data_IF_186393190902
#
_entry.id   IF_186393190902
#
_cell.length_a   1.000
_cell.length_b   1.000
_cell.length_c   1.000
_cell.angle_alpha   90.00
_cell.angle_beta   90.00
_cell.angle_gamma   90.00
#
_symmetry.space_group_name_H-M   'P 1'
#
loop_
_entity.id
_entity.type
_entity.pdbx_description
1 polymer ?
#
# COMPACT_ATOMS: atom_id res chain seq x y z
N UNK A 1 -26.92 10.34 2.13
CA UNK A 1 -27.65 8.74 2.71
C UNK A 1 -28.23 7.81 1.46
N UNK A 2 -29.09 8.58 0.63
CA UNK A 2 -30.08 8.10 -0.09
C UNK A 2 -28.86 7.21 -1.48
N UNK A 3 -27.94 7.81 -1.93
CA UNK A 3 -26.91 7.28 -2.74
C UNK A 3 -26.58 5.77 -2.04
N UNK A 4 -26.22 5.71 -0.97
CA UNK A 4 -25.77 4.67 0.12
C UNK A 4 -26.43 3.91 0.48
N UNK A 5 -28.33 4.21 0.50
CA UNK A 5 -28.95 3.01 0.63
C UNK A 5 -29.08 2.33 -0.94
N UNK A 6 -29.53 2.92 -1.97
CA UNK A 6 -29.74 2.76 -2.98
C UNK A 6 -28.18 1.47 -3.62
N UNK A 7 -27.08 1.72 -3.18
CA UNK A 7 -26.25 1.05 -3.69
C UNK A 7 -25.91 -0.16 -2.65
N UNK A 8 -26.42 0.02 -1.56
CA UNK A 8 -26.65 -0.89 -0.44
C UNK A 8 -27.78 -2.39 -1.18
N UNK A 9 -28.52 -1.55 -1.68
CA UNK A 9 -30.34 -2.64 -2.04
C UNK A 9 -29.73 -3.07 -3.12
N UNK A 10 -29.32 -2.04 -4.37
CA UNK A 10 -29.21 -2.55 -6.10
C UNK A 10 -28.19 -2.64 -6.45
N UNK A 11 -26.81 -2.55 -5.97
CA UNK A 11 -25.53 -2.61 -6.52
C UNK A 11 -25.00 -3.94 -5.90
N UNK A 12 -25.45 -5.26 -5.59
CA UNK A 12 -25.22 -6.58 -4.80
C UNK A 12 -23.85 -6.61 -5.92
N UNK A 13 -24.32 -6.91 -7.20
CA UNK A 13 -23.79 -7.73 -8.45
C UNK A 13 -21.97 -7.18 -8.30
N UNK A 14 -22.34 -5.42 -8.54
CA UNK A 14 -20.91 -4.86 -8.40
C UNK A 14 -20.27 -4.62 -6.98
N UNK A 15 -20.93 -4.75 -6.18
CA UNK A 15 -19.74 -4.85 -4.65
C UNK A 15 -19.28 -6.23 -4.87
N UNK A 16 -19.72 -7.49 -4.85
CA UNK A 16 -19.04 -8.56 -5.47
C UNK A 16 -18.29 -8.46 -6.10
N UNK A 17 -18.10 -7.85 -7.58
CA UNK A 17 -16.99 -7.45 -8.15
C UNK A 17 -15.54 -6.74 -7.90
N UNK A 18 -15.92 -5.38 -7.43
CA UNK A 18 -15.42 -4.75 -6.26
C UNK A 18 -14.48 -5.50 -5.33
N UNK A 19 -15.14 -6.39 -4.44
CA UNK A 19 -14.69 -6.84 -3.60
C UNK A 19 -13.86 -8.43 -4.08
N UNK A 20 -13.84 -9.13 -4.96
CA UNK A 20 -13.25 -9.92 -5.76
C UNK A 20 -11.85 -9.02 -6.51
N UNK A 21 -12.08 -7.94 -7.07
CA UNK A 21 -10.64 -6.98 -7.46
C UNK A 21 -10.18 -6.73 -6.47
N UNK A 22 -10.65 -6.22 -5.22
CA UNK A 22 -9.66 -5.49 -4.35
C UNK A 22 -9.29 -6.77 -3.50
N UNK A 23 -9.09 -8.22 -3.36
CA UNK A 23 -9.21 -9.42 -2.71
C UNK A 23 -7.42 -10.06 -3.57
N UNK A 24 -7.70 -9.46 -5.27
CA UNK A 24 -6.96 -10.10 -5.91
C UNK A 24 -6.10 -9.08 -6.29
N UNK A 25 -6.03 -7.72 -6.19
CA UNK A 25 -5.15 -6.47 -5.78
C UNK A 25 -4.27 -7.17 -4.42
N UNK A 26 -4.78 -7.43 -3.57
CA UNK A 26 -4.47 -7.75 -2.20
C UNK A 26 -3.76 -9.00 -2.00
N UNK A 27 -3.46 -10.08 -2.73
CA UNK A 27 -3.15 -11.14 -2.47
C UNK A 27 -1.64 -10.83 -3.68
N UNK A 28 -1.95 -9.90 -4.89
CA UNK A 28 -0.35 -9.58 -5.76
C UNK A 28 0.35 -9.07 -4.77
N UNK A 29 -0.23 -8.06 -3.89
CA UNK A 29 0.63 -6.77 -2.86
C UNK A 29 1.38 -7.82 -1.98
N UNK A 30 0.31 -8.56 -1.35
CA UNK A 30 1.01 -9.71 -0.24
C UNK A 30 2.47 -10.54 -1.33
N UNK A 31 2.30 -11.12 -2.11
CA UNK A 31 2.97 -11.95 -3.02
C UNK A 31 4.53 -10.98 -3.17
N UNK A 32 4.02 -9.85 -3.92
CA UNK A 32 5.07 -8.71 -4.28
C UNK A 32 6.19 -8.79 -2.97
N UNK A 33 5.18 -8.11 -1.56
CA UNK A 33 5.74 -7.82 -0.78
C UNK A 33 6.67 -9.23 0.68
N UNK A 34 6.47 -10.23 0.21
CA UNK A 34 6.94 -11.31 0.65
C UNK A 34 8.42 -11.80 0.35
N UNK A 35 8.98 -11.20 -1.04
CA UNK A 35 10.18 -10.82 -1.41
C UNK A 35 11.13 -9.77 -0.44
N UNK A 36 10.51 -9.18 0.18
CA UNK A 36 11.11 -7.98 0.70
C UNK A 36 11.96 -7.34 0.10
N UNK A 37 11.01 -6.50 -0.95
CA UNK A 37 12.29 -5.65 -2.05
C UNK A 37 12.88 -4.39 -1.09
N UNK A 38 13.59 -4.88 -1.35
CA UNK A 38 14.73 -3.57 -1.02
C UNK A 38 14.78 -3.56 0.35
N UNK A 39 14.43 -4.85 1.29
CA UNK A 39 15.01 -4.92 2.87
C UNK A 39 13.45 -4.05 3.37
N UNK A 40 12.17 -3.45 2.52
CA UNK A 40 10.71 -3.57 3.04
C UNK A 40 10.22 -4.64 3.83
N UNK A 41 9.94 -4.37 4.80
CA UNK A 41 8.85 -5.75 5.70
C UNK A 41 7.22 -4.99 5.61
N UNK A 42 6.39 -5.75 5.23
CA UNK A 42 4.54 -6.25 5.07
C UNK A 42 4.79 -6.34 6.58
N UNK A 43 3.75 -5.69 7.55
CA UNK A 43 3.85 -5.99 8.74
C UNK A 43 2.65 -6.24 9.03
N UNK A 44 1.32 -5.51 8.37
CA UNK A 44 0.29 -5.99 8.15
C UNK A 44 -0.77 -5.63 6.77
N UNK A 45 -1.55 -5.79 6.35
CA UNK A 45 -2.52 -5.79 5.17
C UNK A 45 -4.15 -5.92 5.51
N UNK A 46 -4.68 -4.99 5.00
CA UNK A 46 -6.29 -5.01 5.11
C UNK A 46 -7.23 -4.04 4.20
N UNK A 47 -8.52 -4.05 4.12
CA UNK A 47 -8.86 -3.40 3.60
C UNK A 47 -8.42 -2.93 1.95
N UNK A 48 -7.58 -2.13 1.97
CA UNK A 48 -7.03 -0.52 0.71
C UNK A 48 -5.27 -1.01 0.86
N UNK A 49 -4.64 -1.61 1.68
CA UNK A 49 -3.72 -0.67 2.85
C UNK A 49 -2.41 -1.97 3.03
N UNK A 50 -1.25 -1.67 2.65
CA UNK A 50 -0.52 -2.58 3.56
C UNK A 50 0.68 -1.29 4.25
N UNK A 51 0.61 -1.83 5.72
CA UNK A 51 1.33 -1.47 7.06
C UNK A 51 2.38 -1.64 6.55
N UNK A 52 3.63 -1.25 6.28
CA UNK A 52 4.97 -1.32 5.59
C UNK A 52 6.51 -0.65 6.41
N UNK A 53 7.01 -1.78 7.38
CA UNK A 53 8.18 -1.38 8.06
C UNK A 53 9.28 -0.72 6.35
N UNK A 54 9.88 0.34 6.44
CA UNK A 54 11.16 0.65 5.86
C UNK A 54 12.41 0.60 6.49
N UNK A 55 13.10 -0.02 5.29
CA UNK A 55 14.98 0.09 6.13
C UNK A 55 15.37 0.79 6.17
N UNK A 56 16.54 1.02 7.28
CA UNK A 56 17.58 2.02 7.40
C UNK A 56 17.49 2.88 8.26
N UNK A 57 17.85 4.23 8.87
CA UNK A 57 18.08 5.09 10.03
C UNK A 57 17.41 6.51 9.49
N UNK A 58 17.13 6.34 8.30
CA UNK A 58 16.57 7.87 7.65
C UNK A 58 15.10 8.25 8.59
N UNK A 59 15.22 9.07 8.75
CA UNK A 59 14.05 10.02 9.54
C UNK A 59 12.75 9.31 8.30
N UNK A 60 11.55 9.56 9.04
CA UNK A 60 10.40 9.77 7.88
C UNK A 60 9.79 10.12 7.02
N UNK A 61 10.25 11.98 7.43
CA UNK A 61 9.97 12.90 6.23
C UNK A 61 11.28 12.58 4.65
N UNK A 62 12.35 12.12 5.31
CA UNK A 62 13.28 11.49 4.64
C UNK A 62 13.35 10.81 3.63
N UNK A 63 12.88 9.84 4.16
CA UNK A 63 12.85 8.90 3.30
C UNK A 63 11.34 8.68 2.25
N UNK A 64 10.32 9.36 2.87
CA UNK A 64 9.42 9.92 1.95
C UNK A 64 9.91 10.41 1.33
N UNK A 65 10.37 11.53 1.06
CA UNK A 65 10.78 12.73 -0.01
C UNK A 65 12.10 11.60 -1.02
N UNK A 66 12.61 10.77 -0.09
CA UNK A 66 13.51 9.82 -1.37
C UNK A 66 12.53 9.14 -2.14
N UNK A 67 11.43 8.12 -1.37
CA UNK A 67 10.39 7.17 -2.51
C UNK A 67 9.81 7.97 -3.06
N UNK A 68 9.24 9.16 -3.11
CA UNK A 68 8.94 10.57 -3.83
C UNK A 68 9.67 10.45 -4.98
N UNK A 69 10.98 10.88 -4.99
CA UNK A 69 11.76 11.74 -6.11
C UNK A 69 12.62 10.55 -6.58
N UNK A 70 13.00 9.74 -5.96
CA UNK A 70 14.07 8.89 -6.17
C UNK A 70 13.42 7.18 -6.82
N UNK A 71 12.16 7.18 -6.80
CA UNK A 71 11.60 5.85 -6.77
C UNK A 71 10.43 5.95 -7.25
N UNK A 72 9.40 7.17 -7.62
CA UNK A 72 8.32 7.61 -7.99
C UNK A 72 6.72 7.06 -7.34
N UNK A 73 7.78 6.24 -5.53
CA UNK A 73 6.34 5.86 -4.86
C UNK A 73 5.71 6.71 -3.63
N UNK A 74 4.73 6.94 -3.73
CA UNK A 74 3.54 7.79 -3.12
C UNK A 74 3.57 6.68 -1.49
N UNK A 75 3.91 7.12 -0.51
CA UNK A 75 3.40 6.49 0.84
C UNK A 75 2.88 7.31 2.02
N UNK A 76 2.43 7.14 2.68
CA UNK A 76 1.78 7.99 4.15
C UNK A 76 2.34 7.05 5.10
N UNK A 77 2.90 8.57 5.72
CA UNK A 77 4.18 7.85 7.07
C UNK A 77 2.97 7.45 8.54
N UNK A 78 3.35 6.50 9.02
CA UNK A 78 2.90 5.66 9.94
C UNK A 78 2.55 6.61 11.09
N UNK A 79 3.47 7.83 11.40
CA UNK A 79 3.12 8.66 12.10
C UNK A 79 1.78 9.95 11.99
N UNK A 80 1.29 9.47 10.94
CA UNK A 80 0.01 10.44 10.82
C UNK A 80 -0.98 9.37 11.14
N UNK A 81 -1.10 8.38 11.83
CA UNK A 81 -2.44 7.57 12.57
C UNK A 81 -1.78 7.16 13.82
N UNK A 82 -0.47 7.13 14.48
CA UNK A 82 -0.22 6.71 15.98
C UNK A 82 1.30 7.34 15.96
N UNK A 83 1.08 7.84 16.93
CA UNK A 83 2.74 8.56 18.04
C UNK A 83 3.24 7.35 17.77
N UNK A 84 4.70 7.39 17.74
CA UNK A 84 5.67 6.42 17.82
C UNK A 84 5.88 5.53 16.49
N UNK A 85 4.61 5.23 15.29
CA UNK A 85 5.05 4.49 13.97
C UNK A 85 6.04 5.03 13.47
N UNK A 86 7.24 5.41 13.81
CA UNK A 86 8.74 5.81 13.08
C UNK A 86 8.90 4.89 12.40
N UNK A 87 9.76 4.55 11.29
CA UNK A 87 9.86 3.80 10.02
C UNK A 87 8.77 2.81 9.32
N UNK A 88 7.46 3.13 9.68
CA UNK A 88 6.07 3.01 9.31
C UNK A 88 5.40 3.25 8.39
N UNK A 89 4.83 2.71 7.14
CA UNK A 89 4.53 3.88 5.71
C UNK A 89 2.96 2.59 5.76
N UNK A 90 1.94 3.77 5.00
CA UNK A 90 0.85 3.16 4.55
C UNK A 90 0.97 2.81 3.11
N UNK A 91 0.79 2.07 2.71
CA UNK A 91 1.28 2.03 1.15
C UNK A 91 -0.40 1.52 0.42
N UNK A 92 -0.75 2.46 -0.81
CA UNK A 92 -2.06 1.70 -0.54
C UNK A 92 -1.84 0.87 -2.01
N UNK A 93 -2.83 -0.56 -2.15
CA UNK A 93 -2.55 -1.11 -3.15
C UNK A 93 -4.15 -1.33 -4.13
N UNK A 94 -5.46 -0.82 -3.42
CA UNK A 94 -6.55 -0.60 -4.13
C UNK A 94 -6.94 0.13 -5.08
N UNK A 95 -5.58 1.05 -5.30
CA UNK A 95 -6.02 1.77 -6.43
C UNK A 95 -4.86 1.34 -7.53
N UNK A 96 -4.14 0.49 -7.69
CA UNK A 96 -2.88 0.18 -8.68
C UNK A 96 -3.55 -1.05 -9.26
N UNK A 97 -3.59 -1.35 -10.58
CA UNK A 97 -3.71 -2.53 -11.55
C UNK A 97 -2.45 -3.68 -10.97
N UNK A 98 -2.86 -4.88 -11.38
CA UNK A 98 -1.78 -5.85 -11.09
C UNK A 98 -0.08 -5.46 -11.48
N UNK A 99 0.13 -4.82 -12.90
CA UNK A 99 1.22 -4.08 -13.17
C UNK A 99 2.07 -3.47 -12.48
N UNK A 100 0.99 -2.44 -11.96
CA UNK A 100 1.63 -0.69 -11.19
C UNK A 100 1.80 -1.93 -9.65
N UNK A 101 1.05 -2.60 -9.24
CA UNK A 101 1.58 -3.93 -7.91
C UNK A 101 3.32 -4.61 -8.24
N UNK A 102 3.37 -4.45 -9.49
CA UNK A 102 4.69 -5.44 -9.46
C UNK A 102 5.83 -4.32 -9.81
N UNK A 103 5.52 -3.12 -10.74
CA UNK A 103 6.44 -1.67 -10.63
C UNK A 103 6.89 -1.36 -8.96
N UNK A 104 5.91 -1.14 -8.02
CA UNK A 104 5.98 -1.20 -7.12
C UNK A 104 6.91 -2.03 -6.83
N UNK A 105 6.99 -3.18 -6.66
CA UNK A 105 8.20 -4.26 -6.41
C UNK A 105 9.40 -3.60 -6.72
N UNK A 106 9.66 -3.54 -7.72
CA UNK A 106 10.58 -3.18 -8.48
C UNK A 106 11.21 -1.79 -8.17
N UNK A 107 10.58 -1.03 -7.45
CA UNK A 107 10.93 0.23 -7.56
C UNK A 107 11.24 0.35 -5.95
N UNK A 108 10.56 0.01 -4.97
CA UNK A 108 10.68 -0.68 -3.64
C UNK A 108 12.13 -1.08 -3.69
N UNK A 109 12.54 -2.58 -4.78
CA UNK A 109 13.71 -3.28 -4.80
C UNK A 109 15.24 -2.37 -5.17
N UNK A 110 14.89 -1.34 -5.48
CA UNK A 110 15.59 -0.09 -6.27
C UNK A 110 16.44 0.39 -4.80
N UNK A 111 15.78 0.57 -4.19
CA UNK A 111 15.87 1.57 -2.48
C UNK A 111 16.87 1.21 -1.76
N UNK A 112 17.86 2.24 -1.22
CA UNK A 112 19.19 2.63 -0.94
C UNK A 112 19.11 3.06 -0.32
N UNK A 113 19.15 3.11 1.29
CA UNK A 113 18.92 4.15 2.50
C UNK A 113 20.14 4.84 2.53
#
# INVERSE_FOLDING_TARGET
>A
QIACIAGLEHATEWRREQAERIANRQQRFESVMADRPGDFELVAVGAYFGWVRYPGELGTDDALRKLVVDHDVLAIPGTAFTEGDEHMLRISFANLDPEQIDRLGERLAEWSP
#
